data_IF_340033893362
#
_entry.id   IF_340033893362
#
_cell.length_a   1.000
_cell.length_b   1.000
_cell.length_c   1.000
_cell.angle_alpha   90.00
_cell.angle_beta   90.00
_cell.angle_gamma   90.00
#
_symmetry.space_group_name_H-M   'P 1'
#
loop_
_entity.id
_entity.type
_entity.pdbx_description
1 polymer ?
#
# COMPACT_ATOMS: atom_id res chain seq x y z
N UNK A 1 13.42 12.78 3.33
CA UNK A 1 13.27 12.80 4.80
C UNK A 1 13.32 11.72 5.06
N UNK A 2 12.52 10.63 4.58
CA UNK A 2 12.62 8.72 5.29
C UNK A 2 14.23 8.47 5.82
N UNK A 3 14.57 8.57 4.65
CA UNK A 3 16.14 7.84 4.36
C UNK A 3 17.10 8.54 5.03
N UNK A 4 16.77 9.99 5.04
CA UNK A 4 17.84 10.64 6.46
C UNK A 4 17.56 10.18 7.62
N UNK A 5 15.92 9.55 8.22
CA UNK A 5 16.05 9.20 9.31
C UNK A 5 16.36 7.80 9.33
N UNK A 6 16.48 7.23 8.28
CA UNK A 6 17.30 5.72 9.03
C UNK A 6 18.35 5.87 8.96
N UNK A 7 19.28 7.12 8.33
CA UNK A 7 20.62 6.92 9.08
C UNK A 7 20.98 7.69 10.49
N UNK A 8 19.96 8.64 10.93
CA UNK A 8 20.10 9.53 12.03
C UNK A 8 19.61 9.04 12.67
N UNK A 9 18.25 8.36 13.00
CA UNK A 9 17.07 8.19 13.87
C UNK A 9 17.48 7.21 14.65
N UNK A 10 17.17 7.16 16.27
CA UNK A 10 17.10 6.60 16.88
C UNK A 10 16.62 5.06 16.80
N UNK A 11 16.70 3.80 17.43
CA UNK A 11 16.27 2.26 17.73
C UNK A 11 15.47 2.40 18.41
N UNK A 12 14.09 2.10 18.11
CA UNK A 12 12.45 1.92 19.07
C UNK A 12 12.88 1.00 20.06
N UNK A 13 12.29 1.40 21.52
CA UNK A 13 12.69 0.52 22.42
C UNK A 13 12.40 -0.99 22.51
N UNK A 14 11.82 -1.67 21.03
CA UNK A 14 11.85 -3.07 21.42
C UNK A 14 12.74 -3.48 20.40
N UNK A 15 13.78 -2.69 19.78
CA UNK A 15 14.77 -3.66 18.62
C UNK A 15 15.49 -4.46 19.76
N UNK A 16 15.72 -4.22 20.60
CA UNK A 16 17.03 -5.13 21.72
C UNK A 16 16.24 -6.36 21.44
N UNK A 17 15.21 -6.73 22.13
CA UNK A 17 14.33 -8.22 22.31
C UNK A 17 14.15 -8.64 20.51
N UNK A 18 13.79 -7.78 19.76
CA UNK A 18 13.35 -8.17 18.62
C UNK A 18 14.57 -9.10 17.68
N UNK A 19 15.86 -7.92 17.82
CA UNK A 19 17.01 -8.55 17.56
C UNK A 19 17.75 -9.45 18.36
N UNK A 20 17.11 -9.84 19.41
CA UNK A 20 17.72 -10.85 20.70
C UNK A 20 17.28 -11.91 20.36
N UNK A 21 15.66 -12.29 19.78
CA UNK A 21 15.07 -13.20 19.34
C UNK A 21 15.70 -13.63 17.66
N UNK A 22 15.90 -13.01 17.03
CA UNK A 22 16.54 -12.91 15.73
C UNK A 22 17.89 -13.88 15.86
N UNK A 23 18.63 -12.96 16.53
CA UNK A 23 19.78 -14.02 16.90
C UNK A 23 19.71 -15.33 17.65
N UNK A 24 19.28 -15.38 18.84
CA UNK A 24 18.72 -16.97 19.15
C UNK A 24 18.04 -17.91 18.55
N UNK A 25 17.21 -17.39 17.20
CA UNK A 25 16.82 -18.31 16.70
C UNK A 25 17.43 -19.67 16.07
N UNK A 26 18.76 -19.37 15.03
CA UNK A 26 19.16 -20.51 15.01
C UNK A 26 20.01 -21.15 15.85
N UNK A 27 20.52 -21.09 17.14
CA UNK A 27 20.97 -21.72 18.56
C UNK A 27 19.59 -22.61 19.25
N UNK A 28 19.00 -21.86 18.64
CA UNK A 28 17.07 -22.47 19.96
C UNK A 28 16.14 -23.72 18.84
N UNK A 29 16.59 -23.38 17.18
CA UNK A 29 15.87 -23.83 16.39
C UNK A 29 14.61 -23.66 15.68
N UNK A 30 14.32 -22.61 16.59
CA UNK A 30 12.78 -22.09 16.15
C UNK A 30 13.03 -20.45 16.46
N UNK A 31 11.63 -20.02 16.27
CA UNK A 31 12.02 -18.41 16.55
C UNK A 31 11.11 -18.65 17.91
N UNK A 32 11.61 -17.87 18.66
CA UNK A 32 10.90 -17.32 20.26
C UNK A 32 10.91 -16.66 20.48
N UNK A 33 9.47 -16.05 21.25
CA UNK A 33 9.54 -14.81 21.93
C UNK A 33 9.51 -14.24 23.43
N UNK A 34 11.03 -14.83 23.91
CA UNK A 34 11.17 -15.04 25.32
C UNK A 34 10.83 -14.00 26.29
N UNK A 35 10.32 -12.76 26.21
CA UNK A 35 9.73 -11.99 27.02
C UNK A 35 8.53 -11.94 27.16
N UNK A 36 7.59 -12.03 25.60
CA UNK A 36 5.97 -12.01 25.85
C UNK A 36 5.53 -13.31 25.99
N UNK A 37 6.42 -14.34 25.85
CA UNK A 37 5.70 -15.38 25.69
C UNK A 37 6.50 -16.79 26.10
N UNK A 38 7.40 -16.90 27.69
CA UNK A 38 8.42 -17.22 28.12
C UNK A 38 8.45 -18.26 27.26
N UNK A 39 9.15 -18.40 25.99
CA UNK A 39 9.91 -18.95 25.30
C UNK A 39 9.16 -19.78 24.26
N UNK A 40 8.08 -19.68 24.24
CA UNK A 40 6.99 -20.40 22.90
C UNK A 40 7.26 -19.51 21.95
N UNK A 41 7.07 -20.93 20.67
CA UNK A 41 7.22 -20.57 19.67
C UNK A 41 6.41 -19.23 19.17
N UNK A 42 7.04 -18.40 18.15
CA UNK A 42 5.63 -17.19 17.55
C UNK A 42 5.24 -17.84 16.17
N UNK A 43 5.19 -19.23 15.72
CA UNK A 43 4.31 -19.90 14.59
C UNK A 43 2.67 -19.90 15.49
N UNK A 44 1.89 -19.96 14.49
CA UNK A 44 1.99 -19.54 12.98
C UNK A 44 2.43 -18.43 12.48
N UNK A 45 2.56 -16.94 13.52
CA UNK A 45 2.80 -16.13 13.33
C UNK A 45 4.47 -15.54 12.98
N UNK A 46 5.05 -14.39 12.28
CA UNK A 46 6.28 -14.33 12.84
C UNK A 46 7.36 -14.42 11.88
N UNK A 47 6.74 -14.32 10.32
CA UNK A 47 7.62 -14.90 9.18
C UNK A 47 8.83 -13.57 8.84
N UNK A 48 8.13 -12.31 9.74
CA UNK A 48 8.85 -11.32 9.53
C UNK A 48 10.17 -11.15 10.70
N UNK A 49 10.13 -11.68 11.57
CA UNK A 49 11.88 -12.49 12.02
C UNK A 49 12.44 -12.94 11.67
N UNK A 50 11.85 -14.08 10.65
CA UNK A 50 12.71 -15.18 10.33
C UNK A 50 14.13 -14.70 9.35
N UNK A 51 13.38 -13.32 8.30
CA UNK A 51 13.93 -11.94 7.49
C UNK A 51 14.67 -11.82 8.49
N UNK A 52 14.89 -11.22 9.63
CA UNK A 52 15.67 -10.63 10.65
C UNK A 52 16.78 -11.58 10.67
N UNK A 53 16.49 -12.69 11.04
CA UNK A 53 17.45 -13.60 11.47
C UNK A 53 17.93 -14.15 10.15
N UNK A 54 17.59 -14.16 9.20
CA UNK A 54 18.52 -14.49 8.14
C UNK A 54 19.60 -13.17 8.06
N UNK A 55 18.89 -11.41 7.99
CA UNK A 55 19.88 -10.79 7.57
C UNK A 55 20.90 -10.76 9.10
N UNK A 56 20.61 -11.46 10.31
CA UNK A 56 22.01 -10.72 11.01
C UNK A 56 22.91 -11.98 10.80
N UNK A 57 22.99 -12.87 9.56
CA UNK A 57 23.63 -13.55 9.29
C UNK A 57 24.58 -13.01 8.13
N UNK A 58 24.24 -11.43 7.91
CA UNK A 58 25.31 -10.51 7.17
C UNK A 58 26.32 -9.30 7.91
N UNK A 59 24.59 -9.03 8.84
CA UNK A 59 25.16 -7.86 9.63
C UNK A 59 24.38 -7.67 10.81
N UNK A 60 24.93 -6.94 11.83
CA UNK A 60 23.93 -6.51 12.72
C UNK A 60 23.63 -5.26 12.81
N UNK A 61 24.59 -4.31 11.98
CA UNK A 61 25.08 -3.00 11.81
C UNK A 61 22.80 -2.27 11.76
N UNK A 62 22.82 -1.38 12.85
CA UNK A 62 21.29 -1.30 13.07
C UNK A 62 21.21 -0.55 11.56
N UNK A 63 21.72 0.02 10.84
CA UNK A 63 21.60 0.89 9.41
C UNK A 63 20.87 -0.79 8.07
N UNK A 64 21.78 -1.70 8.68
CA UNK A 64 21.27 -3.16 7.79
C UNK A 64 19.83 -3.68 8.08
N UNK A 65 19.81 -3.82 9.48
CA UNK A 65 19.06 -4.63 9.98
C UNK A 65 17.16 -3.73 9.55
N UNK A 66 17.49 -2.58 9.80
CA UNK A 66 16.20 -1.19 9.98
C UNK A 66 16.08 -1.33 7.83
N UNK A 67 16.68 -1.91 7.28
CA UNK A 67 16.54 -1.74 5.70
C UNK A 67 14.77 -1.99 5.33
N UNK A 68 14.37 -3.12 5.43
CA UNK A 68 13.45 -3.66 5.50
C UNK A 68 11.94 -2.49 6.01
N UNK A 69 12.11 -2.26 6.68
CA UNK A 69 11.40 -0.94 7.15
C UNK A 69 11.63 0.19 6.25
N UNK A 70 12.69 0.53 6.09
CA UNK A 70 12.84 2.45 5.17
C UNK A 70 12.18 1.48 3.69
N UNK A 71 12.20 -0.12 2.96
CA UNK A 71 11.93 -0.44 2.03
C UNK A 71 10.26 -0.05 2.34
N UNK A 72 9.45 -0.13 2.94
CA UNK A 72 7.73 -0.41 3.47
C UNK A 72 7.51 1.00 3.38
N UNK A 73 8.27 1.92 3.97
CA UNK A 73 8.27 3.35 3.92
C UNK A 73 8.06 3.83 2.98
N UNK A 74 9.23 3.20 1.93
CA UNK A 74 9.03 3.99 0.68
C UNK A 74 8.10 3.31 -0.68
N UNK A 75 7.63 1.85 -0.34
CA UNK A 75 6.60 1.52 -0.76
C UNK A 75 5.11 1.95 -0.37
N UNK A 76 5.05 2.67 1.21
CA UNK A 76 3.50 3.00 1.15
C UNK A 76 3.44 4.49 0.98
N UNK A 77 4.94 4.82 0.72
CA UNK A 77 4.90 5.96 -0.30
C UNK A 77 4.28 6.52 -1.38
N UNK A 78 4.95 5.39 -2.39
CA UNK A 78 4.56 5.40 -3.61
C UNK A 78 3.32 5.09 -3.94
N UNK A 79 2.47 4.12 -2.63
CA UNK A 79 1.13 3.54 -3.17
C UNK A 79 -0.04 4.81 -2.93
N UNK A 80 0.84 5.61 -1.81
CA UNK A 80 -0.41 6.87 -1.12
C UNK A 80 -0.29 7.54 -2.33
N UNK A 81 1.04 7.79 -2.57
CA UNK A 81 1.27 9.47 -3.79
C UNK A 81 0.35 9.11 -5.15
N UNK A 82 0.73 7.75 -5.32
CA UNK A 82 0.52 7.25 -6.70
C UNK A 82 -1.03 6.89 -7.57
N UNK A 83 -1.59 5.47 -6.09
CA UNK A 83 -2.50 5.41 -6.65
C UNK A 83 -3.73 5.45 -5.14
N UNK A 84 -3.28 6.52 -4.46
CA UNK A 84 -4.27 6.49 -3.25
C UNK A 84 -4.70 7.75 -3.45
N UNK A 85 -4.11 8.74 -3.58
CA UNK A 85 -4.44 10.07 -3.77
C UNK A 85 -5.43 10.49 -4.94
N UNK A 86 -4.56 10.10 -5.62
CA UNK A 86 -5.83 10.13 -7.06
C UNK A 86 -7.13 9.75 -7.04
N UNK A 87 -7.12 8.87 -6.34
CA UNK A 87 -8.78 8.24 -6.34
C UNK A 87 -9.45 9.00 -5.67
N UNK A 88 -9.05 9.87 -4.29
CA UNK A 88 -9.80 10.41 -3.32
C UNK A 88 -10.95 11.76 -4.51
N UNK A 89 -10.67 11.83 -6.01
CA UNK A 89 -10.90 12.66 -6.68
C UNK A 89 -10.17 13.60 -7.00
N UNK A 90 -10.65 14.33 -8.55
CA UNK A 90 -10.23 15.44 -9.19
C UNK A 90 -9.46 16.48 -8.50
N UNK A 91 -10.19 17.02 -7.43
CA UNK A 91 -9.50 18.50 -6.25
C UNK A 91 -8.55 17.72 -5.94
N UNK A 92 -7.72 16.60 -5.27
CA UNK A 92 -6.85 15.90 -4.54
C UNK A 92 -5.65 15.23 -5.89
N UNK A 93 -6.30 14.57 -6.38
CA UNK A 93 -5.07 14.47 -7.32
C UNK A 93 -3.96 15.55 -8.27
N UNK A 94 -4.42 16.39 -8.46
CA UNK A 94 -3.16 17.25 -8.48
C UNK A 94 -3.08 18.29 -7.73
N UNK A 95 -3.20 18.14 -6.06
CA UNK A 95 -2.83 19.13 -5.34
C UNK A 95 -1.84 18.76 -4.36
N UNK A 96 -1.32 20.05 -4.67
CA UNK A 96 0.39 20.07 -3.95
C UNK A 96 0.17 19.74 -2.07
N UNK A 97 -0.87 20.34 -1.92
CA UNK A 97 -1.17 20.18 -0.43
C UNK A 97 -1.75 19.10 0.06
N UNK A 98 -1.99 18.70 -0.98
CA UNK A 98 -2.81 17.15 -0.38
C UNK A 98 -1.47 16.32 -0.63
N UNK A 99 -0.66 16.52 -1.58
CA UNK A 99 0.38 15.55 -1.44
C UNK A 99 1.68 16.01 -0.63
N UNK A 100 2.00 16.71 -0.46
CA UNK A 100 2.36 17.76 1.70
C UNK A 100 1.82 17.34 2.39
N UNK A 101 0.49 17.19 2.43
CA UNK A 101 -0.56 17.04 3.76
C UNK A 101 -0.02 15.40 4.30
N UNK A 102 -0.53 14.52 3.03
CA UNK A 102 0.21 12.95 2.98
C UNK A 102 1.71 12.84 3.54
N UNK A 103 2.55 13.58 2.87
CA UNK A 103 3.99 13.08 3.02
C UNK A 103 4.18 13.60 4.54
N UNK A 104 3.83 14.31 5.13
CA UNK A 104 3.43 14.89 6.89
C UNK A 104 3.10 13.92 7.15
N UNK A 105 1.95 13.55 6.94
CA UNK A 105 1.14 12.59 8.33
C UNK A 105 1.92 11.01 8.06
N UNK A 106 2.09 11.10 6.68
CA UNK A 106 3.27 9.60 6.83
C UNK A 106 4.26 9.28 7.34
N UNK A 107 5.22 10.63 7.38
CA UNK A 107 6.41 11.03 8.07
C UNK A 107 6.20 11.10 9.66
N UNK A 108 4.69 11.41 9.97
CA UNK A 108 4.87 11.84 11.76
C UNK A 108 4.14 10.31 11.86
N UNK A 109 3.57 9.57 11.41
CA UNK A 109 3.42 8.27 12.00
C UNK A 109 4.78 7.17 11.90
N UNK A 110 5.23 7.37 10.93
CA UNK A 110 6.63 6.23 10.66
C UNK A 110 7.60 6.84 11.26
N UNK A 111 8.13 7.99 11.84
CA UNK A 111 9.31 8.01 12.06
C UNK A 111 9.57 7.65 13.49
N UNK A 112 8.59 7.91 14.52
CA UNK A 112 8.59 7.50 15.66
C UNK A 112 8.27 6.30 15.94
N UNK A 113 7.04 5.07 14.96
CA UNK A 113 7.56 4.03 15.54
C UNK A 113 8.27 2.70 14.61
N UNK A 114 8.01 3.32 13.31
CA UNK A 114 8.16 2.58 12.35
C UNK A 114 9.66 2.56 12.08
N UNK A 115 10.80 2.93 12.61
CA UNK A 115 12.56 2.93 11.87
C UNK A 115 12.88 1.97 12.58
N UNK A 116 12.08 0.64 12.81
CA UNK A 116 13.02 -0.03 13.76
C UNK A 116 12.77 -1.30 13.66
N UNK A 117 12.93 -2.02 14.65
CA UNK A 117 12.68 -3.71 13.89
C UNK A 117 11.02 -4.13 14.27
N UNK A 118 10.16 -3.32 14.39
CA UNK A 118 8.68 -3.63 14.83
C UNK A 118 7.93 -3.92 13.24
N UNK A 119 7.40 -4.83 13.43
CA UNK A 119 6.63 -5.70 12.48
C UNK A 119 5.30 -4.54 11.87
N UNK A 120 5.00 -3.18 12.79
CA UNK A 120 3.90 -2.75 12.67
C UNK A 120 4.17 -1.83 10.47
N UNK A 121 5.46 -1.57 10.75
CA UNK A 121 5.43 -1.14 8.95
C UNK A 121 5.07 -2.03 7.79
N UNK A 122 5.63 -3.76 8.41
CA UNK A 122 5.81 -4.06 7.22
C UNK A 122 3.90 -4.60 7.19
N UNK A 123 3.34 -3.98 8.09
CA UNK A 123 1.86 -4.96 8.77
C UNK A 123 1.04 -3.50 7.79
N UNK A 124 1.20 -2.40 7.74
CA UNK A 124 0.48 -1.25 7.25
C UNK A 124 1.13 -1.59 5.56
N UNK A 125 2.29 -1.37 5.32
CA UNK A 125 2.38 -2.31 4.30
C UNK A 125 1.83 -2.65 3.44
N UNK A 126 1.38 -4.05 4.21
CA UNK A 126 0.67 -5.08 3.60
C UNK A 126 -0.67 -4.85 3.41
N UNK A 127 -1.48 -4.15 4.32
CA UNK A 127 -2.28 -3.83 4.60
C UNK A 127 -3.01 -2.56 3.35
N UNK A 128 -1.77 -1.84 2.66
CA UNK A 128 -2.37 -0.88 1.80
C UNK A 128 -1.83 -1.71 0.71
N UNK A 129 -1.13 -2.44 0.44
CA UNK A 129 -1.03 -3.27 -0.94
C UNK A 129 -2.26 -4.10 -1.09
N UNK A 130 -3.09 -4.63 0.04
CA UNK A 130 -4.05 -5.31 -0.17
C UNK A 130 -5.25 -5.10 -0.65
N UNK A 131 -5.29 -3.60 -0.18
CA UNK A 131 -6.09 -2.36 -0.47
C UNK A 131 -6.48 -1.80 -1.82
N UNK A 132 -4.92 -1.41 -2.32
CA UNK A 132 -4.87 -0.92 -3.85
C UNK A 132 -5.07 -2.48 -4.69
N UNK A 133 -4.60 -3.41 -4.38
CA UNK A 133 -4.93 -4.72 -4.97
C UNK A 133 -6.57 -4.77 -5.36
N UNK A 134 -7.42 -4.85 -4.48
CA UNK A 134 -8.84 -4.63 -4.10
C UNK A 134 -9.28 -3.72 -5.14
N UNK A 135 -8.71 -2.38 -4.85
CA UNK A 135 -9.47 -1.70 -5.96
C UNK A 135 -9.11 -1.48 -7.40
N UNK A 136 -7.95 -2.46 -7.52
CA UNK A 136 -7.67 -2.41 -8.94
C UNK A 136 -8.33 -3.85 -9.43
N UNK A 137 -8.92 -5.02 -8.42
CA UNK A 137 -9.69 -5.81 -8.78
C UNK A 137 -10.73 -5.03 -9.61
N UNK A 138 -11.45 -3.94 -8.74
CA UNK A 138 -12.85 -4.11 -8.96
C UNK A 138 -13.23 -2.91 -10.03
N UNK A 139 -11.99 -2.34 -10.27
CA UNK A 139 -11.62 -1.22 -11.07
C UNK A 139 -11.37 -1.63 -12.80
N UNK A 140 -10.80 -2.92 -12.29
CA UNK A 140 -10.36 -3.88 -14.02
C UNK A 140 -11.33 -4.73 -14.15
N UNK A 141 -12.16 -5.01 -13.18
CA UNK A 141 -12.90 -6.86 -13.26
C UNK A 141 -11.96 -8.24 -13.47
N UNK A 142 -10.88 -7.87 -12.72
CA UNK A 142 -10.21 -8.83 -13.10
C UNK A 142 -9.66 -9.66 -11.46
N UNK A 143 -9.63 -10.88 -11.53
CA UNK A 143 -9.48 -11.62 -10.57
C UNK A 143 -8.14 -11.95 -10.30
N UNK A 144 -7.10 -11.79 -10.84
CA UNK A 144 -5.63 -11.70 -10.92
C UNK A 144 -5.53 -10.86 -9.55
N UNK A 145 -6.23 -9.72 -9.44
CA UNK A 145 -5.55 -8.60 -8.98
C UNK A 145 -6.25 -9.24 -7.30
N UNK A 146 -7.27 -9.56 -7.14
CA UNK A 146 -8.38 -10.06 -6.31
C UNK A 146 -7.45 -11.36 -5.97
N UNK A 147 -6.99 -12.35 -6.40
CA UNK A 147 -5.90 -13.64 -5.68
C UNK A 147 -4.87 -12.54 -5.28
N UNK A 148 -4.25 -11.89 -5.95
CA UNK A 148 -2.51 -11.53 -4.94
C UNK A 148 -3.06 -10.29 -3.56
N UNK A 149 -4.68 -9.60 -3.65
CA UNK A 149 -5.23 -9.47 -2.44
C UNK A 149 -5.12 -9.87 -1.77
N UNK A 150 -5.85 -11.42 -2.01
CA UNK A 150 -5.90 -12.71 -0.54
C UNK A 150 -4.35 -12.96 -0.20
N UNK A 151 -3.41 -13.00 -1.09
CA UNK A 151 -2.15 -13.43 -0.76
C UNK A 151 -1.63 -12.73 -0.01
N UNK A 152 -1.43 -11.10 -0.14
CA UNK A 152 -1.30 -10.48 0.48
C UNK A 152 -1.42 -10.07 2.23
N UNK A 153 -3.03 -9.97 1.84
CA UNK A 153 -3.79 -10.02 3.56
C UNK A 153 -3.19 -11.50 4.59
N UNK A 154 -2.86 -12.59 3.49
CA UNK A 154 -2.39 -13.82 4.24
C UNK A 154 -0.82 -13.50 4.43
N UNK A 155 -0.35 -13.50 3.97
CA UNK A 155 1.28 -12.74 4.60
C UNK A 155 1.45 -11.92 5.47
N UNK A 156 0.43 -10.98 5.09
CA UNK A 156 0.55 -9.78 6.39
C UNK A 156 -0.24 -9.99 7.86
N UNK A 157 -1.22 -10.93 7.57
CA UNK A 157 -1.61 -11.82 9.23
C UNK A 157 -0.54 -12.77 9.41
N UNK A 158 0.09 -13.25 8.45
CA UNK A 158 1.17 -14.04 9.30
C UNK A 158 2.06 -13.14 9.74
N UNK A 159 2.49 -11.96 9.82
CA UNK A 159 3.44 -11.67 10.49
C UNK A 159 2.99 -11.41 11.97
N UNK A 160 1.80 -11.02 12.15
CA UNK A 160 1.37 -11.13 13.70
C UNK A 160 -0.33 -10.90 13.50
N UNK A 161 -0.70 -11.25 14.65
CA UNK A 161 -2.36 -11.05 14.98
C UNK A 161 -3.10 -9.58 14.24
N UNK A 162 -2.21 -8.69 14.75
CA UNK A 162 -2.81 -7.37 14.33
C UNK A 162 -2.56 -6.85 12.33
N UNK A 163 -1.87 -7.88 11.60
CA UNK A 163 -2.40 -8.49 10.40
C UNK A 163 -3.54 -8.32 9.77
N UNK A 164 -4.46 -8.80 10.70
CA UNK A 164 -5.75 -8.94 10.78
C UNK A 164 -6.56 -7.53 9.83
N UNK A 165 -5.80 -6.54 10.02
CA UNK A 165 -6.39 -4.97 9.36
C UNK A 165 -6.19 -5.22 8.15
N UNK A 166 -4.96 -6.57 7.24
CA UNK A 166 -5.62 -6.23 5.64
C UNK A 166 -6.70 -7.14 5.55
N UNK A 167 -6.90 -8.30 6.22
CA UNK A 167 -8.20 -9.05 6.45
C UNK A 167 -9.41 -8.45 6.19
N UNK A 168 -9.37 -7.11 6.91
CA UNK A 168 -10.51 -6.57 7.05
C UNK A 168 -10.92 -5.41 5.49
N UNK A 169 -9.66 -5.10 5.27
CA UNK A 169 -9.60 -4.47 3.62
C UNK A 169 -9.96 -5.47 2.61
N UNK A 170 -9.63 -7.27 3.00
CA UNK A 170 -10.22 -7.45 1.98
C UNK A 170 -11.70 -7.72 2.08
N UNK A 171 -12.10 -7.66 2.90
CA UNK A 171 -13.46 -8.20 3.49
C UNK A 171 -14.76 -7.22 2.80
N UNK A 172 -14.07 -5.87 3.24
CA UNK A 172 -14.59 -4.35 3.06
C UNK A 172 -14.72 -4.19 1.23
N UNK A 173 -13.88 -4.87 0.20
CA UNK A 173 -13.87 -5.34 -1.03
C UNK A 173 -15.26 -6.26 -1.60
N UNK A 174 -15.11 -7.26 -0.42
CA UNK A 174 -15.49 -8.65 -0.60
C UNK A 174 -17.09 -8.54 -1.69
N UNK A 175 -17.69 -8.13 -1.63
CA UNK A 175 -19.26 -7.60 -1.87
C UNK A 175 -18.63 -7.63 -3.98
N UNK A 176 -18.30 -6.68 -4.10
CA UNK A 176 -17.78 -6.29 -5.56
C UNK A 176 -17.15 -7.67 -6.05
N UNK A 177 -16.11 -7.82 -5.38
CA UNK A 177 -15.52 -9.26 -5.92
C UNK A 177 -16.40 -10.48 -5.93
N UNK A 178 -17.28 -10.43 -5.39
CA UNK A 178 -18.27 -11.90 -5.21
C UNK A 178 -19.18 -11.56 -6.41
N UNK A 179 -19.49 -10.38 -6.74
CA UNK A 179 -20.09 -9.94 -7.97
C UNK A 179 -19.51 -10.45 -9.61
N UNK A 180 -17.58 -9.69 -9.12
CA UNK A 180 -17.12 -10.09 -10.71
C UNK A 180 -17.08 -12.06 -10.91
N UNK A 181 -16.83 -12.62 -9.64
CA UNK A 181 -16.62 -13.94 -9.60
C UNK A 181 -17.75 -14.77 -10.19
N UNK A 182 -19.51 -13.96 -9.63
CA UNK A 182 -20.55 -14.50 -10.51
C UNK A 182 -20.71 -14.21 -11.32
N UNK A 183 -20.53 -13.51 -12.13
CA UNK A 183 -20.47 -12.99 -13.51
C UNK A 183 -19.01 -13.48 -14.34
N UNK A 184 -18.51 -13.81 -13.76
CA UNK A 184 -17.46 -14.60 -14.34
C UNK A 184 -17.92 -15.94 -14.65
N UNK A 185 -18.17 -16.49 -13.66
CA UNK A 185 -18.49 -17.79 -13.78
C UNK A 185 -19.89 -18.13 -14.74
N UNK A 186 -21.04 -17.60 -14.47
CA UNK A 186 -22.19 -17.66 -14.98
C UNK A 186 -22.07 -17.22 -16.81
N UNK A 187 -20.76 -16.28 -17.13
CA UNK A 187 -21.11 -16.05 -18.74
C UNK A 187 -19.96 -17.16 -19.57
N UNK A 188 -19.52 -17.69 -18.71
CA UNK A 188 -19.20 -19.28 -19.82
C UNK A 188 -17.59 -18.43 -20.69
N UNK A 189 -17.75 -17.16 -20.64
CA UNK A 189 -16.90 -16.56 -21.36
C UNK A 189 -15.23 -15.53 -21.06
N UNK A 190 -14.38 -15.52 -21.97
CA UNK A 190 -12.83 -15.77 -21.35
C UNK A 190 -13.05 -13.69 -21.13
N UNK A 191 -13.23 -13.49 -19.20
CA UNK A 191 -13.01 -12.31 -19.29
C UNK A 191 -11.74 -11.28 -19.31
N UNK A 192 -11.44 -11.68 -20.37
CA UNK A 192 -9.90 -10.44 -20.65
C UNK A 192 -10.35 -9.06 -22.18
N UNK A 193 -11.30 -9.53 -22.44
CA UNK A 193 -11.21 -9.34 -24.15
C UNK A 193 -11.87 -7.96 -24.25
N UNK A 194 -12.75 -7.65 -23.63
CA UNK A 194 -14.43 -6.40 -23.71
C UNK A 194 -14.21 -5.18 -23.94
N UNK A 195 -13.31 -4.84 -22.60
CA UNK A 195 -13.69 -3.76 -22.22
C UNK A 195 -12.62 -2.45 -22.42
N UNK A 196 -11.29 -3.12 -23.38
CA UNK A 196 -10.43 -2.09 -23.95
C UNK A 196 -10.91 -0.95 -25.15
N UNK A 197 -11.77 -1.79 -25.67
CA UNK A 197 -12.55 -1.46 -26.62
C UNK A 197 -13.19 0.18 -26.82
N UNK A 198 -14.08 -0.44 -25.57
CA UNK A 198 -15.31 0.91 -25.14
C UNK A 198 -14.75 2.53 -24.75
N UNK A 199 -13.26 2.34 -23.59
CA UNK A 199 -12.99 3.47 -23.14
C UNK A 199 -12.18 4.36 -24.23
N UNK A 200 -11.85 4.23 -25.17
CA UNK A 200 -11.02 4.51 -26.40
C UNK A 200 -11.92 5.69 -26.84
N UNK A 201 -13.31 4.90 -27.42
CA UNK A 201 -13.91 5.83 -27.78
C UNK A 201 -14.67 6.91 -27.58
N UNK A 202 -15.27 7.03 -26.09
CA UNK A 202 -15.40 7.90 -25.16
C UNK A 202 -14.60 9.12 -24.75
N UNK A 203 -13.23 8.71 -25.03
CA UNK A 203 -12.43 9.79 -24.51
C UNK A 203 -12.40 10.78 -26.16
N UNK A 204 -12.59 10.51 -27.20
CA UNK A 204 -12.40 10.87 -28.16
C UNK A 204 -13.90 12.18 -29.01
N UNK A 205 -14.65 12.27 -27.91
CA UNK A 205 -15.74 13.23 -28.11
C UNK A 205 -16.03 14.38 -26.82
N UNK A 206 -14.90 14.15 -26.27
CA UNK A 206 -14.75 15.26 -25.15
C UNK A 206 -13.89 16.37 -25.65
N UNK A 207 -12.91 16.31 -26.75
CA UNK A 207 -12.23 17.67 -27.21
C UNK A 207 -12.70 18.30 -28.33
N UNK A 208 -13.91 18.25 -29.03
CA UNK A 208 -14.21 18.58 -30.01
C UNK A 208 -15.31 19.84 -30.20
N UNK A 209 -16.29 20.41 -28.72
CA UNK A 209 -16.84 21.04 -28.57
C UNK A 209 -16.50 22.40 -27.80
N UNK A 210 -14.92 22.71 -27.17
CA UNK A 210 -14.90 24.06 -26.78
C UNK A 210 -14.13 24.84 -27.19
N UNK A 211 -13.94 24.75 -28.87
CA UNK A 211 -13.37 25.86 -29.82
C UNK A 211 -14.57 26.47 -30.52
N UNK A 212 -15.65 26.46 -30.41
CA UNK A 212 -16.69 27.54 -31.47
C UNK A 212 -17.42 28.43 -30.55
N UNK A 213 -17.09 28.27 -29.33
CA UNK A 213 -17.94 29.72 -28.71
C UNK A 213 -16.78 30.86 -28.93
N UNK A 214 -16.45 31.07 -29.20
CA UNK A 214 -15.63 32.59 -28.80
C UNK A 214 -14.95 33.39 -30.35
N UNK A 215 -16.07 33.73 -31.34
CA UNK A 215 -16.16 34.40 -32.38
C UNK A 215 -17.43 35.10 -32.66
N UNK A 216 -17.85 35.88 -31.69
CA UNK A 216 -18.98 36.97 -31.73
C UNK A 216 -18.42 37.89 -31.26
N UNK A 217 -17.35 39.10 -31.78
CA UNK A 217 -17.85 40.64 -31.30
C UNK A 217 -18.69 41.50 -31.57
N UNK A 218 -19.47 42.01 -31.08
CA UNK A 218 -20.52 42.94 -31.71
C UNK A 218 -19.77 44.05 -31.73
N UNK A 219 -19.42 45.11 -32.72
CA UNK A 219 -18.81 46.16 -33.29
C UNK A 219 -20.27 47.59 -32.91
N UNK A 220 -19.21 47.80 -31.61
CA UNK A 220 -19.78 49.12 -31.24
C UNK A 220 -19.83 50.66 -32.58
N UNK A 221 -21.62 50.74 -33.32
CA UNK A 221 -21.05 51.66 -33.97
C UNK A 221 -21.44 52.92 -32.87
N UNK A 222 -20.57 54.36 -33.16
CA UNK A 222 -20.89 55.37 -32.34
C UNK A 222 -22.11 55.99 -33.31
N UNK A 223 -22.70 57.06 -32.53
CA UNK A 223 -23.37 58.02 -33.65
C UNK A 223 -23.99 59.45 -32.25
N UNK A 224 -23.23 60.31 -32.76
CA UNK A 224 -23.35 61.64 -31.92
C UNK A 224 -24.76 62.04 -31.97
N UNK A 225 -25.14 63.13 -30.94
CA UNK A 225 -25.68 63.63 -30.66
C UNK A 225 -25.10 64.90 -29.46
#
# INVERSE_FOLDING_TARGET
>A
MLVWWHFVGANTSDDGYILQMARVADHAGYMSNYFRWFGSPEDPFGWYYNVLALMTHVSDASIWIRLPDLICALICWLLLSREVLPRLGPAVAGSKAAMWAAGLVLMAAWMPFDNGLRPEGQIATGALITYVLIERAIGTSRLTPAALAIISAAFTLGIQPTGLIAVAALLAGGRPILRILVWCTSVGSPCVRSRVASTSASRSWRHSTHWRARRARPTASSVAS
#
